data_IF_513715220443
#
_entry.id   IF_513715220443
#
_cell.length_a   1.000
_cell.length_b   1.000
_cell.length_c   1.000
_cell.angle_alpha   90.00
_cell.angle_beta   90.00
_cell.angle_gamma   90.00
#
_symmetry.space_group_name_H-M   'P 1'
#
loop_
_entity.id
_entity.type
_entity.pdbx_description
1 polymer ?
#
# COMPACT_ATOMS: atom_id res chain seq x y z
N UNK A 1 -24.30 27.69 -48.75
CA UNK A 1 -25.77 28.01 -48.19
C UNK A 1 -26.90 28.60 -48.80
N UNK A 2 -27.93 28.23 -49.23
CA UNK A 2 -29.30 29.09 -49.51
C UNK A 2 -29.79 29.65 -48.98
N UNK A 3 -29.84 31.26 -49.45
CA UNK A 3 -30.67 32.33 -49.02
C UNK A 3 -31.96 32.51 -49.65
N UNK A 4 -33.19 31.92 -49.03
CA UNK A 4 -34.17 32.85 -49.63
C UNK A 4 -34.48 33.85 -49.73
N UNK A 5 -35.89 33.96 -50.52
CA UNK A 5 -36.08 35.45 -51.15
C UNK A 5 -37.82 35.85 -50.82
N UNK A 6 -37.68 35.79 -49.92
CA UNK A 6 -38.93 36.33 -49.12
C UNK A 6 -38.83 37.75 -48.78
N UNK A 7 -37.50 37.95 -48.42
CA UNK A 7 -37.28 39.46 -47.88
C UNK A 7 -36.86 39.52 -46.81
N UNK A 8 -37.99 38.69 -45.83
CA UNK A 8 -37.78 38.53 -44.44
C UNK A 8 -36.11 37.90 -43.66
N UNK A 9 -35.87 38.83 -42.72
CA UNK A 9 -34.53 38.52 -41.93
C UNK A 9 -34.64 37.21 -41.05
N UNK A 10 -34.29 35.78 -41.77
CA UNK A 10 -34.26 35.14 -40.73
C UNK A 10 -33.50 35.02 -39.38
N UNK A 11 -33.91 35.00 -38.42
CA UNK A 11 -33.31 34.77 -36.76
C UNK A 11 -32.76 33.43 -37.38
N UNK A 12 -31.59 32.51 -36.95
CA UNK A 12 -31.50 32.15 -36.39
C UNK A 12 -30.64 31.11 -34.48
N UNK A 13 -31.24 30.86 -34.18
CA UNK A 13 -30.90 30.73 -32.45
C UNK A 13 -29.86 29.62 -32.51
N UNK A 14 -28.87 29.54 -32.02
CA UNK A 14 -27.50 28.53 -31.19
C UNK A 14 -27.63 28.41 -30.28
N UNK A 15 -28.32 27.17 -29.43
CA UNK A 15 -28.47 26.83 -27.78
C UNK A 15 -26.95 26.11 -27.56
N UNK A 16 -25.90 26.76 -26.52
CA UNK A 16 -24.67 25.81 -26.30
C UNK A 16 -25.02 25.71 -24.94
N UNK A 17 -24.00 24.20 -24.32
CA UNK A 17 -23.68 24.42 -23.17
C UNK A 17 -22.32 24.01 -22.43
N UNK A 18 -21.96 24.39 -21.75
CA UNK A 18 -20.56 24.66 -20.75
C UNK A 18 -20.11 22.96 -21.11
N UNK A 19 -19.29 22.63 -21.51
CA UNK A 19 -18.27 21.29 -21.47
C UNK A 19 -17.59 20.85 -19.70
N UNK A 20 -17.86 19.59 -19.53
CA UNK A 20 -17.06 19.45 -18.12
C UNK A 20 -16.04 18.82 -18.42
N UNK A 21 -14.75 18.59 -17.52
CA UNK A 21 -13.59 17.97 -17.26
C UNK A 21 -13.89 17.50 -15.92
N UNK A 22 -13.28 15.69 -15.54
CA UNK A 22 -13.05 15.26 -14.37
C UNK A 22 -11.71 15.04 -14.09
N UNK A 23 -11.22 15.35 -12.86
CA UNK A 23 -9.88 14.53 -12.63
C UNK A 23 -9.83 13.83 -11.66
N UNK A 24 -8.83 13.22 -11.56
CA UNK A 24 -8.32 12.26 -10.29
C UNK A 24 -6.81 12.00 -10.53
N UNK A 25 -6.09 10.99 -9.73
CA UNK A 25 -4.81 10.68 -9.51
C UNK A 25 -4.34 10.19 -10.93
N UNK A 26 -4.87 9.68 -11.52
CA UNK A 26 -4.84 8.75 -12.51
C UNK A 26 -4.58 9.87 -14.33
N UNK A 27 -5.51 11.23 -14.11
CA UNK A 27 -6.02 12.06 -14.70
C UNK A 27 -6.19 13.38 -14.26
N UNK A 28 -4.58 13.48 -13.59
CA UNK A 28 -4.98 15.32 -12.43
C UNK A 28 -4.80 16.28 -13.54
N UNK A 29 -4.96 17.23 -12.91
CA UNK A 29 -5.38 18.66 -13.72
C UNK A 29 -3.27 18.88 -14.01
N UNK A 30 -3.16 20.25 -14.28
CA UNK A 30 -1.66 20.97 -14.14
C UNK A 30 -1.57 22.11 -13.80
N UNK A 31 -1.15 22.16 -12.77
CA UNK A 31 -1.45 23.56 -11.80
C UNK A 31 -0.85 24.77 -12.62
N UNK A 32 -1.29 26.27 -12.74
CA UNK A 32 -0.99 27.26 -13.56
C UNK A 32 -0.70 26.82 -14.88
N UNK A 33 -1.57 25.69 -15.68
CA UNK A 33 -1.40 25.46 -17.08
C UNK A 33 -2.95 25.96 -17.28
N UNK A 34 -3.64 26.27 -18.61
CA UNK A 34 -5.13 26.72 -18.48
C UNK A 34 -6.02 24.99 -19.29
N UNK A 35 -6.69 25.13 -18.40
CA UNK A 35 -8.10 24.51 -18.66
C UNK A 35 -7.86 23.30 -19.68
N UNK A 36 -8.02 24.38 -21.08
CA UNK A 36 -8.10 23.84 -22.33
C UNK A 36 -7.04 24.59 -23.56
N UNK A 37 -6.16 23.56 -23.44
CA UNK A 37 -5.13 23.92 -23.96
C UNK A 37 -4.85 24.57 -25.30
N UNK A 38 -5.54 24.41 -26.15
CA UNK A 38 -5.94 25.47 -27.86
C UNK A 38 -6.44 26.57 -27.17
N UNK A 39 -6.87 27.27 -25.85
CA UNK A 39 -7.14 28.85 -25.49
C UNK A 39 -6.39 29.20 -24.38
N UNK A 40 -5.21 29.79 -24.61
CA UNK A 40 -4.05 30.20 -23.74
C UNK A 40 -4.76 31.25 -22.80
N UNK A 41 -5.76 31.78 -22.96
CA UNK A 41 -6.55 32.77 -21.55
C UNK A 41 -7.65 32.13 -20.99
N UNK A 42 -8.23 30.77 -21.26
CA UNK A 42 -9.01 30.42 -20.67
C UNK A 42 -8.32 29.76 -19.18
N UNK A 43 -9.91 29.65 -17.91
CA UNK A 43 -8.94 29.59 -16.80
C UNK A 43 -8.14 28.73 -17.08
N UNK A 44 -7.10 28.94 -15.35
CA UNK A 44 -6.00 27.70 -15.13
C UNK A 44 -6.43 26.86 -14.36
N UNK A 45 -5.55 25.76 -13.89
CA UNK A 45 -5.85 25.15 -13.13
C UNK A 45 -4.97 25.41 -11.58
N UNK A 46 -5.85 24.86 -10.35
CA UNK A 46 -5.49 25.25 -9.49
C UNK A 46 -4.27 24.12 -8.94
N UNK A 47 -3.66 25.10 -7.83
CA UNK A 47 -2.54 24.20 -6.98
C UNK A 47 -3.04 22.75 -7.09
N UNK A 48 -4.20 22.89 -5.87
CA UNK A 48 -4.55 21.34 -5.51
C UNK A 48 -5.41 20.32 -6.43
N UNK A 49 -5.32 20.31 -8.30
CA UNK A 49 -5.45 19.59 -9.05
C UNK A 49 -4.42 18.53 -9.71
N UNK A 50 -3.10 18.47 -9.11
CA UNK A 50 -2.35 17.62 -8.87
C UNK A 50 -2.31 16.12 -8.35
N UNK A 51 -1.54 15.44 -8.95
CA UNK A 51 -2.18 14.26 -8.78
C UNK A 51 -1.66 13.61 -7.13
N UNK A 52 -1.14 14.24 -6.63
CA UNK A 52 -0.46 14.37 -5.38
C UNK A 52 -1.42 15.28 -4.13
N UNK A 53 -1.84 16.06 -5.09
CA UNK A 53 -3.11 17.26 -4.05
C UNK A 53 -4.66 15.99 -3.99
N UNK A 54 -4.43 15.30 -5.50
CA UNK A 54 -5.91 14.10 -5.14
C UNK A 54 -5.61 12.50 -4.61
N UNK A 55 -4.44 12.82 -4.02
CA UNK A 55 -3.97 11.40 -3.44
C UNK A 55 -4.03 11.70 -1.79
N UNK A 56 -4.39 11.04 -1.30
CA UNK A 56 -3.89 10.49 0.65
C UNK A 56 -3.20 9.16 1.14
N UNK A 57 -2.26 9.56 1.73
CA UNK A 57 -1.92 7.83 2.05
C UNK A 57 -1.75 7.80 3.83
N UNK A 58 -2.34 6.81 4.36
CA UNK A 58 -2.14 6.34 5.93
C UNK A 58 -1.29 5.06 6.02
N UNK A 59 0.02 5.80 6.80
CA UNK A 59 0.56 4.26 6.92
C UNK A 59 0.24 3.53 8.38
N UNK A 60 0.63 2.73 8.57
CA UNK A 60 1.17 1.77 9.72
C UNK A 60 2.38 0.87 9.80
N UNK A 61 3.29 1.37 10.52
CA UNK A 61 4.70 1.26 11.12
C UNK A 61 4.94 0.39 12.15
N UNK A 62 5.13 -0.64 12.29
CA UNK A 62 5.50 -1.35 13.42
C UNK A 62 6.94 -1.68 13.25
N UNK A 63 7.65 -0.72 14.25
CA UNK A 63 9.00 -0.83 14.53
C UNK A 63 9.17 -1.69 15.67
N UNK A 64 10.71 -2.80 15.23
CA UNK A 64 10.89 -4.21 16.31
C UNK A 64 12.43 -3.81 16.95
N UNK A 65 12.59 -3.94 17.81
CA UNK A 65 13.80 -3.33 18.60
C UNK A 65 14.23 -4.39 20.15
N UNK A 66 14.90 -4.19 20.34
CA UNK A 66 15.50 -5.32 21.46
C UNK A 66 15.47 -3.83 22.69
N UNK A 67 15.73 -4.36 24.14
CA UNK A 67 15.48 -3.61 25.23
C UNK A 67 16.66 -2.96 25.10
N UNK A 68 17.43 -2.71 24.51
CA UNK A 68 18.73 -1.45 24.26
C UNK A 68 18.16 -0.49 23.11
N UNK A 69 16.61 -0.55 22.75
CA UNK A 69 16.31 0.27 21.55
C UNK A 69 17.11 -0.09 20.58
N UNK A 70 18.01 -1.21 20.31
CA UNK A 70 18.90 -0.90 18.54
C UNK A 70 17.84 -2.02 17.99
N UNK A 71 17.95 -1.79 16.82
CA UNK A 71 16.93 -2.68 15.83
C UNK A 71 17.14 -3.99 15.91
N UNK A 72 16.13 -4.88 15.88
CA UNK A 72 15.87 -6.60 16.13
C UNK A 72 15.72 -6.98 14.73
N UNK A 73 14.74 -6.09 13.46
CA UNK A 73 14.37 -6.81 12.35
C UNK A 73 14.09 -5.46 11.26
N UNK A 74 13.94 -5.79 10.37
CA UNK A 74 13.05 -5.06 9.45
C UNK A 74 11.49 -4.68 10.23
N UNK A 75 11.26 -2.88 9.70
CA UNK A 75 10.03 -2.32 9.77
C UNK A 75 8.69 -2.96 9.17
N UNK A 76 7.95 -3.24 9.52
CA UNK A 76 6.82 -4.16 8.88
C UNK A 76 5.90 -2.67 8.45
N UNK A 77 5.90 -2.36 7.29
CA UNK A 77 5.01 -0.91 6.61
C UNK A 77 3.71 -1.75 6.20
N UNK A 78 2.53 -1.21 6.67
CA UNK A 78 1.29 -0.98 5.99
C UNK A 78 0.81 0.37 5.14
N UNK A 79 0.47 0.64 3.83
CA UNK A 79 -0.46 1.46 3.26
C UNK A 79 -1.48 1.51 2.51
N UNK A 80 -2.59 2.01 3.53
CA UNK A 80 -4.15 2.69 2.92
C UNK A 80 -3.93 3.94 1.70
N UNK A 81 -4.19 4.08 0.65
CA UNK A 81 -4.36 4.86 -0.13
C UNK A 81 -5.57 5.40 -1.10
N UNK A 82 -5.83 6.34 -0.49
CA UNK A 82 -7.81 7.08 -1.28
C UNK A 82 -7.34 7.90 -2.00
N UNK A 83 -7.86 8.45 -3.44
CA UNK A 83 -7.93 8.87 -3.84
C UNK A 83 -9.35 9.82 -4.44
N UNK A 84 -8.77 11.25 -4.91
CA UNK A 84 -9.85 11.67 -5.01
C UNK A 84 -10.64 12.62 -6.19
N UNK A 85 -11.76 12.51 -6.78
CA UNK A 85 -12.42 12.92 -7.84
C UNK A 85 -13.13 14.08 -8.05
N UNK A 86 -12.83 14.58 -8.76
CA UNK A 86 -13.29 16.34 -8.85
C UNK A 86 -13.83 16.76 -10.36
N UNK A 87 -14.90 17.37 -10.62
CA UNK A 87 -16.05 17.70 -11.96
C UNK A 87 -15.27 19.27 -11.87
N UNK A 88 -14.99 19.99 -13.27
CA UNK A 88 -14.93 21.01 -13.30
C UNK A 88 -15.46 21.60 -14.68
N UNK A 89 -15.97 22.70 -14.75
CA UNK A 89 -16.62 23.50 -15.90
C UNK A 89 -15.44 23.83 -16.18
N UNK A 90 -15.60 23.56 -17.84
CA UNK A 90 -14.35 24.11 -19.00
C UNK A 90 -13.92 25.99 -19.12
N UNK A 91 -15.22 26.34 -18.82
CA UNK A 91 -15.75 27.25 -19.65
C UNK A 91 -14.70 28.87 -18.16
N UNK A 92 -16.18 28.44 -17.09
CA UNK A 92 -15.35 29.13 -15.92
C UNK A 92 -14.03 28.45 -14.96
N UNK A 93 -14.11 27.80 -15.37
CA UNK A 93 -12.86 27.01 -14.42
C UNK A 93 -12.68 26.95 -13.41
N UNK A 94 -14.77 27.03 -12.82
CA UNK A 94 -15.39 26.43 -11.09
C UNK A 94 -15.71 25.03 -11.17
N UNK A 95 -14.88 24.63 -10.05
CA UNK A 95 -15.34 23.30 -9.64
C UNK A 95 -16.81 23.16 -9.40
N UNK A 96 -17.64 21.99 -10.29
CA UNK A 96 -18.86 21.43 -10.12
C UNK A 96 -19.42 21.12 -9.31
N UNK A 97 -18.10 19.68 -9.04
CA UNK A 97 -18.41 18.67 -8.20
C UNK A 97 -17.13 17.75 -7.57
N UNK A 98 -17.06 17.92 -6.19
CA UNK A 98 -16.65 17.15 -5.68
C UNK A 98 -17.34 15.80 -5.43
N UNK A 99 -16.33 14.34 -5.61
CA UNK A 99 -17.52 13.17 -5.93
C UNK A 99 -16.62 12.54 -4.35
N UNK A 100 -15.98 13.05 -3.57
CA UNK A 100 -15.23 12.45 -2.35
C UNK A 100 -14.02 11.42 -2.68
N UNK A 101 -13.67 11.38 -1.70
CA UNK A 101 -12.49 10.31 -1.40
C UNK A 101 -12.88 9.03 -1.39
N UNK A 102 -12.30 8.02 -2.66
CA UNK A 102 -12.42 6.43 -2.52
C UNK A 102 -11.39 5.73 -1.94
N UNK A 103 -11.24 4.81 -1.25
CA UNK A 103 -10.31 4.10 -0.73
C UNK A 103 -10.11 3.04 -2.08
N UNK A 104 -8.88 2.66 -1.91
CA UNK A 104 -8.39 1.94 -2.87
C UNK A 104 -8.23 0.67 -2.45
N UNK A 105 -8.78 -0.53 -3.01
CA UNK A 105 -9.23 -1.98 -3.12
C UNK A 105 -9.89 -2.37 -2.14
N UNK A 106 -10.82 -1.41 -1.47
CA UNK A 106 -11.99 -1.28 -0.57
C UNK A 106 -11.11 -1.48 0.93
N UNK A 107 -10.13 -1.12 0.81
CA UNK A 107 -9.80 -0.80 2.40
C UNK A 107 -9.39 0.02 3.50
N UNK A 108 -10.01 0.03 4.39
CA UNK A 108 -9.92 0.83 5.66
C UNK A 108 -9.51 0.84 7.01
N UNK A 109 -8.71 -0.87 6.95
CA UNK A 109 -8.25 -0.99 7.94
C UNK A 109 -7.10 -1.59 7.89
N UNK A 110 -5.75 -0.87 8.92
CA UNK A 110 -4.65 -1.89 9.08
C UNK A 110 -5.00 -3.26 9.00
N UNK A 111 -4.06 -4.23 8.82
CA UNK A 111 -4.28 -5.84 9.09
C UNK A 111 -3.56 -6.44 10.23
N UNK A 112 -3.82 -7.79 11.04
CA UNK A 112 -3.54 -7.97 11.72
C UNK A 112 -1.61 -8.12 11.72
N UNK A 113 -1.18 -7.78 12.06
CA UNK A 113 0.57 -8.20 11.59
C UNK A 113 1.44 -9.08 12.91
N UNK A 114 1.55 -10.32 12.44
CA UNK A 114 2.59 -10.88 13.58
C UNK A 114 3.92 -10.61 13.83
N UNK A 115 4.52 -10.14 14.46
CA UNK A 115 5.84 -10.35 15.03
C UNK A 115 6.75 -11.29 14.80
N UNK A 116 7.77 -11.00 13.89
CA UNK A 116 8.76 -11.90 13.75
C UNK A 116 9.38 -12.92 15.00
N UNK A 117 9.39 -14.10 14.49
CA UNK A 117 10.27 -15.07 15.64
C UNK A 117 11.69 -14.79 15.69
N UNK A 118 11.87 -14.33 16.69
CA UNK A 118 13.46 -14.57 16.57
C UNK A 118 14.48 -15.87 18.17
N UNK A 119 15.13 -15.98 17.32
CA UNK A 119 15.78 -17.15 18.65
C UNK A 119 16.50 -16.89 19.83
N UNK A 120 15.72 -17.25 20.76
CA UNK A 120 16.07 -16.55 22.34
C UNK A 120 15.67 -15.52 22.39
N UNK A 121 14.51 -15.16 21.59
CA UNK A 121 14.05 -13.45 22.38
C UNK A 121 12.53 -13.49 21.65
N UNK A 122 11.89 -13.44 23.05
CA UNK A 122 10.27 -12.83 22.96
C UNK A 122 9.78 -11.55 23.05
N UNK A 123 9.29 -11.48 21.83
CA UNK A 123 8.39 -10.00 21.88
C UNK A 123 7.36 -9.55 22.62
N UNK A 124 7.50 -8.40 23.56
CA UNK A 124 5.96 -8.17 24.24
C UNK A 124 4.65 -8.32 23.97
N UNK A 125 4.75 -8.11 22.49
CA UNK A 125 3.66 -8.45 21.87
C UNK A 125 3.84 -9.11 20.18
N UNK A 126 3.68 -10.19 20.96
CA UNK A 126 3.29 -11.54 19.84
C UNK A 126 2.60 -10.86 18.32
N UNK A 127 1.72 -10.11 18.65
CA UNK A 127 0.90 -9.38 17.45
C UNK A 127 0.26 -8.24 17.81
N UNK A 128 0.06 -7.61 16.38
CA UNK A 128 -0.04 -6.47 16.35
C UNK A 128 -1.68 -6.17 15.51
N UNK A 129 -2.90 -6.05 16.53
CA UNK A 129 -3.97 -5.93 16.16
C UNK A 129 -4.38 -4.69 15.14
N UNK A 130 -5.66 -4.81 14.43
CA UNK A 130 -6.21 -4.90 13.44
C UNK A 130 -6.21 -3.05 14.20
N UNK A 131 -6.36 -2.07 13.22
CA UNK A 131 -6.67 -0.63 12.84
C UNK A 131 -7.73 -0.78 12.54
N UNK A 132 -9.09 -0.35 12.56
CA UNK A 132 -10.23 -0.28 11.93
C UNK A 132 -10.19 1.33 11.55
N UNK A 133 -11.44 1.58 10.20
CA UNK A 133 -11.99 2.71 10.56
C UNK A 133 -10.91 4.00 9.87
N UNK A 134 -9.78 3.55 8.95
CA UNK A 134 -8.94 4.32 8.43
C UNK A 134 -9.72 5.21 7.32
N UNK A 135 -9.40 6.71 7.20
CA UNK A 135 -9.90 7.75 6.29
C UNK A 135 -8.98 8.19 6.19
N UNK A 136 -9.21 8.79 5.12
CA UNK A 136 -7.96 10.02 4.19
C UNK A 136 -7.42 11.18 4.95
N UNK A 137 -8.07 11.21 6.49
CA UNK A 137 -8.00 12.28 6.83
C UNK A 137 -7.49 11.21 8.38
N UNK A 138 -7.08 10.69 8.33
CA UNK A 138 -6.47 9.70 9.70
C UNK A 138 -5.02 9.94 9.97
N UNK A 139 -4.27 10.52 11.10
CA UNK A 139 -2.96 10.42 10.74
C UNK A 139 -2.40 9.28 10.72
N UNK A 140 -1.05 8.69 10.01
CA UNK A 140 -0.22 7.37 9.89
C UNK A 140 -0.16 7.08 11.80
N UNK A 141 -0.13 5.56 11.93
CA UNK A 141 0.23 5.30 12.74
C UNK A 141 1.70 4.50 12.95
N UNK A 142 2.19 5.00 14.14
CA UNK A 142 3.52 4.44 14.76
C UNK A 142 3.55 3.19 16.24
N UNK A 143 3.83 2.34 15.70
CA UNK A 143 4.07 1.19 16.71
C UNK A 143 5.12 0.43 17.30
N UNK A 144 5.66 0.16 18.21
CA UNK A 144 7.13 -0.35 18.76
C UNK A 144 6.76 -1.38 19.33
N UNK A 145 7.43 -2.92 19.24
CA UNK A 145 7.20 -4.21 19.54
C UNK A 145 8.83 -4.53 19.87
N UNK A 146 9.03 -4.98 21.42
CA UNK A 146 10.42 -4.49 22.17
C UNK A 146 10.48 -6.40 22.31
N UNK A 147 11.66 -6.77 21.77
CA UNK A 147 12.41 -8.49 22.29
C UNK A 147 12.94 -8.59 23.42
N UNK A 148 12.20 -9.28 24.73
CA UNK A 148 13.22 -9.12 25.87
C UNK A 148 14.39 -10.42 25.17
N UNK A 149 15.28 -10.86 25.75
CA UNK A 149 15.87 -12.18 26.07
C UNK A 149 15.76 -13.35 26.51
N UNK A 150 15.26 -14.54 25.86
CA UNK A 150 14.63 -15.39 26.29
C UNK A 150 15.46 -15.47 28.04
N UNK A 151 14.87 -16.02 28.88
CA UNK A 151 16.23 -16.56 30.09
C UNK A 151 16.33 -18.15 30.12
N UNK A 152 18.03 -18.21 29.63
CA UNK A 152 18.81 -18.70 29.32
C UNK A 152 18.49 -20.49 30.73
N UNK A 153 17.47 -20.88 30.69
CA UNK A 153 17.58 -22.16 31.42
C UNK A 153 18.68 -23.36 30.96
N UNK A 154 20.06 -22.74 32.04
CA UNK A 154 20.83 -23.88 31.98
C UNK A 154 20.03 -25.43 31.97
N UNK A 155 19.66 -26.22 30.80
CA UNK A 155 19.52 -27.10 31.20
C UNK A 155 20.20 -28.67 31.37
N UNK A 156 20.53 -28.21 32.81
CA UNK A 156 22.18 -28.93 33.49
C UNK A 156 21.91 -30.66 32.85
N UNK A 157 22.37 -31.03 31.83
CA UNK A 157 23.18 -32.43 31.58
C UNK A 157 22.54 -33.63 32.23
N UNK A 158 21.76 -34.36 31.86
CA UNK A 158 21.39 -35.57 33.10
C UNK A 158 21.35 -36.78 31.99
N UNK A 159 21.66 -37.06 31.01
CA UNK A 159 22.18 -38.47 30.18
C UNK A 159 22.14 -39.49 30.82
N UNK A 160 21.19 -39.82 31.64
CA UNK A 160 20.62 -41.30 31.72
C UNK A 160 19.84 -41.51 32.15
N UNK A 161 19.36 -42.86 30.75
CA UNK A 161 18.02 -44.01 31.48
C UNK A 161 18.40 -44.39 29.98
N UNK A 162 19.20 -46.03 30.05
CA UNK A 162 19.51 -47.00 29.18
C UNK A 162 19.20 -48.10 29.88
N UNK A 163 17.52 -48.44 29.44
CA UNK A 163 17.02 -49.86 28.84
C UNK A 163 16.88 -50.41 30.80
N UNK A 164 14.83 -50.62 30.96
CA UNK A 164 14.65 -51.86 31.08
C UNK A 164 13.17 -52.03 30.62
N UNK A 165 13.39 -53.38 30.51
CA UNK A 165 12.36 -53.57 28.93
C UNK A 165 11.55 -54.89 29.73
N UNK A 166 10.22 -55.07 29.88
CA UNK A 166 8.77 -56.13 29.95
C UNK A 166 8.44 -56.09 29.09
N UNK A 167 8.06 -57.59 28.87
CA UNK A 167 7.68 -57.81 27.11
C UNK A 167 6.34 -58.79 27.88
N UNK A 168 4.64 -58.69 26.86
CA UNK A 168 3.88 -59.25 26.31
C UNK A 168 3.29 -58.94 25.08
N UNK A 169 3.10 -59.01 23.78
CA UNK A 169 2.91 -60.55 23.48
C UNK A 169 1.66 -60.95 23.06
N UNK A 170 1.23 -61.92 22.10
CA UNK A 170 1.76 -62.40 20.46
C UNK A 170 0.35 -62.29 19.44
N UNK A 171 0.56 -61.97 18.36
CA UNK A 171 -0.03 -62.51 17.13
C UNK A 171 -1.36 -62.79 17.37
N UNK A 172 -2.38 -62.66 16.29
CA UNK A 172 -2.16 -63.26 14.89
C UNK A 172 -3.17 -62.29 13.92
N UNK A 173 -4.19 -62.49 12.46
CA UNK A 173 -3.79 -62.64 11.15
C UNK A 173 -4.33 -62.09 10.38
N UNK A 174 -4.68 -62.37 8.91
CA UNK A 174 -3.67 -62.38 7.66
C UNK A 174 -4.69 -62.33 6.28
N UNK A 175 -4.06 -61.80 5.59
CA UNK A 175 -4.37 -62.32 4.07
C UNK A 175 -5.35 -61.19 3.35
N UNK A 176 -4.94 -60.18 2.69
CA UNK A 176 -4.67 -59.31 1.52
C UNK A 176 -5.62 -59.45 0.44
N UNK A 177 -6.72 -58.62 0.25
CA UNK A 177 -6.53 -58.07 -1.32
C UNK A 177 -6.01 -56.76 -2.09
N UNK A 178 -5.54 -56.53 -3.05
CA UNK A 178 -4.71 -55.59 -3.40
C UNK A 178 -5.31 -54.09 -3.89
N UNK A 179 -4.60 -52.82 -3.28
CA UNK A 179 -4.48 -51.88 -4.32
C UNK A 179 -2.80 -51.85 -3.75
N UNK A 180 -2.37 -50.46 -4.09
CA UNK A 180 -0.80 -50.51 -4.00
C UNK A 180 -0.41 -49.15 -5.69
N UNK A 181 0.36 -48.57 -5.28
CA UNK A 181 0.99 -48.23 -4.06
C UNK A 181 1.12 -47.02 -3.50
N UNK A 182 1.67 -45.77 -2.90
CA UNK A 182 1.69 -45.72 -1.49
C UNK A 182 2.97 -44.80 -0.72
N UNK A 183 2.77 -44.09 0.04
CA UNK A 183 3.86 -42.89 1.15
C UNK A 183 4.34 -42.14 0.37
N UNK A 184 4.23 -40.70 0.97
CA UNK A 184 4.78 -38.94 0.77
C UNK A 184 4.09 -38.30 1.47
N UNK A 185 4.71 -38.02 2.97
CA UNK A 185 4.23 -37.23 3.64
C UNK A 185 5.04 -36.10 3.41
N UNK A 186 4.53 -35.18 2.60
CA UNK A 186 5.13 -33.62 1.62
C UNK A 186 5.39 -32.64 3.15
N UNK A 187 6.09 -33.00 4.40
CA UNK A 187 7.04 -31.60 4.48
C UNK A 187 7.84 -31.12 3.35
N UNK A 188 7.28 -29.54 2.68
CA UNK A 188 8.40 -29.08 2.07
C UNK A 188 7.50 -27.85 1.64
N UNK A 189 8.12 -26.42 1.63
CA UNK A 189 8.06 -25.51 0.99
C UNK A 189 6.84 -25.26 0.56
N UNK A 190 5.51 -24.13 1.26
CA UNK A 190 4.65 -23.04 0.49
C UNK A 190 5.74 -21.99 -0.11
N UNK A 191 5.61 -21.91 -0.98
CA UNK A 191 6.86 -20.85 -1.45
C UNK A 191 6.50 -19.33 -1.42
N UNK A 192 8.18 -18.70 -1.02
CA UNK A 192 8.18 -17.55 -0.72
C UNK A 192 7.79 -16.68 -2.07
N UNK A 193 6.65 -15.94 -1.95
CA UNK A 193 5.85 -15.02 -2.23
C UNK A 193 6.74 -13.83 -2.44
N UNK A 194 7.51 -13.63 -3.12
CA UNK A 194 8.82 -12.33 -2.85
C UNK A 194 8.10 -11.68 -3.28
N UNK A 195 7.33 -10.69 -2.70
CA UNK A 195 6.56 -9.16 -3.07
C UNK A 195 7.67 -8.52 -3.44
N UNK A 196 7.69 -8.10 -4.70
CA UNK A 196 9.04 -6.82 -4.80
C UNK A 196 7.96 -5.67 -4.69
N UNK A 197 8.64 -5.15 -3.18
CA UNK A 197 8.87 -3.57 -2.61
C UNK A 197 9.41 -3.23 -3.47
N UNK A 198 9.74 -2.36 -4.75
CA UNK A 198 10.90 -1.76 -5.37
C UNK A 198 10.48 -0.23 -5.08
N UNK A 199 10.69 -0.16 -3.56
CA UNK A 199 11.07 1.49 -3.21
C UNK A 199 12.41 1.91 -3.28
N UNK A 200 12.65 2.34 -4.67
CA UNK A 200 13.38 2.95 -5.40
C UNK A 200 13.73 4.04 -5.01
N UNK A 201 14.60 4.59 -4.78
CA UNK A 201 15.09 6.28 -4.49
C UNK A 201 14.45 7.11 -3.53
N UNK A 202 14.61 6.49 -2.02
CA UNK A 202 14.98 7.90 -1.27
C UNK A 202 16.23 7.94 -0.60
N UNK A 203 17.01 8.84 -0.99
CA UNK A 203 16.91 10.34 -1.56
C UNK A 203 18.14 10.94 -0.98
N UNK A 204 19.17 11.99 -2.16
CA UNK A 204 20.31 12.36 -1.59
C UNK A 204 20.07 14.15 -2.49
N UNK A 205 19.85 15.04 -1.20
CA UNK A 205 19.78 16.59 -1.81
C UNK A 205 20.70 17.51 -1.24
N UNK A 206 21.70 18.30 -2.05
CA UNK A 206 22.36 19.34 -1.54
C UNK A 206 23.84 18.78 -1.32
N UNK A 207 25.23 19.47 -1.47
CA UNK A 207 25.08 20.65 -1.41
C UNK A 207 25.64 21.68 -2.31
N UNK A 208 24.97 22.46 -2.87
CA UNK A 208 25.98 24.00 -3.41
C UNK A 208 27.70 24.23 -4.25
N UNK A 209 27.30 24.61 -5.25
CA UNK A 209 27.90 25.60 -6.05
C UNK A 209 29.55 25.78 -6.11
N UNK A 210 30.29 25.76 -7.45
CA UNK A 210 30.62 26.80 -7.71
C UNK A 210 31.12 27.09 -9.52
N UNK A 211 31.53 28.43 -9.49
CA UNK A 211 31.40 28.45 -11.34
C UNK A 211 32.77 28.83 -11.56
N UNK A 212 33.19 28.48 -12.69
CA UNK A 212 34.35 28.73 -13.61
C UNK A 212 34.58 28.55 -14.19
N UNK A 213 34.73 29.33 -15.70
CA UNK A 213 34.97 29.06 -17.21
C UNK A 213 36.16 28.75 -17.55
N UNK A 214 35.99 28.00 -18.92
CA UNK A 214 37.25 27.80 -20.06
C UNK A 214 37.25 27.16 -21.26
N UNK A 215 36.72 27.23 -22.34
CA UNK A 215 37.42 26.53 -23.71
C UNK A 215 37.31 25.42 -24.03
N UNK A 216 36.36 25.07 -24.65
CA UNK A 216 36.99 25.25 -25.96
C UNK A 216 36.74 25.68 -27.63
#
# INVERSE_FOLDING_TARGET
MTYDKDGSPKTYEVHLKHGTITINPASPGQPGTPINPNNPESPKWAEDTDGASLTKKVTETVHYVYEDGSKAVDDQTETLTFELERTFDKVTGKELKDNGWKEIQNRTSFDEKLSPKLENYTPDQEKIAVVNGITPTSKSVEKTVVYHKDGTTHAKDTSNSRVQVTKKATQDSNSSKKSFPQTGEQTQVIFSIWRMNVSAISGMVAYFMRKKAKNK
#
